data_IF_564835404286
#
_entry.id   IF_564835404286
#
_cell.length_a   1.000
_cell.length_b   1.000
_cell.length_c   1.000
_cell.angle_alpha   90.00
_cell.angle_beta   90.00
_cell.angle_gamma   90.00
#
_symmetry.space_group_name_H-M   'P 1'
#
loop_
_entity.id
_entity.type
_entity.pdbx_description
1 polymer ?
#
# COMPACT_ATOMS: atom_id res chain seq x y z
N UNK A 1 3.12 19.78 13.37
CA UNK A 1 3.31 19.51 11.80
C UNK A 1 3.66 17.64 11.72
N UNK A 2 2.92 17.08 11.76
CA UNK A 2 3.14 15.70 11.38
C UNK A 2 3.33 15.55 9.77
N UNK A 3 4.33 14.92 10.01
CA UNK A 3 4.97 14.48 8.17
C UNK A 3 3.93 13.90 7.88
N UNK A 4 2.80 14.17 6.58
CA UNK A 4 2.32 13.50 6.03
C UNK A 4 2.72 11.82 5.83
N UNK A 5 2.91 10.81 6.40
CA UNK A 5 3.22 9.32 6.08
C UNK A 5 3.15 9.37 4.53
N UNK A 6 4.12 9.12 3.75
CA UNK A 6 3.52 8.96 2.47
C UNK A 6 2.78 7.11 2.61
N UNK A 7 1.79 7.29 1.55
CA UNK A 7 0.88 6.08 1.27
C UNK A 7 1.64 5.14 0.64
N UNK A 8 1.79 3.77 1.34
CA UNK A 8 2.88 2.62 1.01
C UNK A 8 2.00 1.86 0.89
N UNK A 9 1.93 0.73 -0.40
CA UNK A 9 1.15 -0.22 -0.85
C UNK A 9 1.53 -1.97 0.09
N UNK A 10 0.77 -2.45 0.85
CA UNK A 10 0.99 -3.61 1.20
C UNK A 10 0.47 -4.78 0.28
N UNK A 11 1.48 -5.38 0.27
CA UNK A 11 0.92 -6.38 -1.04
C UNK A 11 1.23 -7.58 -0.04
N UNK A 12 0.48 -8.82 0.74
CA UNK A 12 0.09 -9.99 1.50
C UNK A 12 0.24 -11.35 0.35
N UNK A 13 1.28 -12.58 0.28
CA UNK A 13 0.93 -13.31 -0.92
C UNK A 13 -0.23 -14.48 -0.03
N UNK A 14 -0.89 -15.08 -0.77
CA UNK A 14 -1.45 -16.08 -0.18
C UNK A 14 -3.10 -15.62 0.44
N UNK A 15 -3.92 -15.15 -0.06
CA UNK A 15 -4.91 -14.51 0.84
C UNK A 15 -5.40 -15.87 1.87
N UNK A 16 -5.92 -16.50 1.18
CA UNK A 16 -6.73 -17.52 2.32
C UNK A 16 -5.58 -17.81 3.27
N UNK A 17 -4.54 -17.80 3.32
CA UNK A 17 -3.29 -17.84 5.11
C UNK A 17 -3.49 -16.48 5.83
N UNK A 18 -3.48 -15.30 4.90
CA UNK A 18 -3.86 -14.32 5.84
C UNK A 18 -5.19 -13.93 6.47
N UNK A 19 -5.98 -14.05 5.56
CA UNK A 19 -7.26 -14.29 6.39
C UNK A 19 -7.58 -15.05 7.36
N UNK A 20 -6.93 -16.03 7.66
CA UNK A 20 -7.22 -17.00 8.92
C UNK A 20 -6.08 -16.24 9.60
N UNK A 21 -5.04 -15.56 9.67
CA UNK A 21 -3.79 -15.27 10.43
C UNK A 21 -4.37 -14.13 10.89
N UNK A 22 -5.05 -13.01 10.44
CA UNK A 22 -5.56 -11.61 11.01
C UNK A 22 -6.99 -11.32 10.06
N UNK A 23 -7.32 -11.18 11.17
CA UNK A 23 -9.35 -10.09 10.40
C UNK A 23 -8.63 -8.84 10.79
N UNK A 24 -7.99 -8.30 9.60
CA UNK A 24 -7.64 -6.52 9.19
C UNK A 24 -9.30 -6.06 9.57
N UNK A 25 -10.44 -6.26 9.24
CA UNK A 25 -11.54 -5.61 9.75
C UNK A 25 -11.70 -5.21 10.81
N UNK A 26 -11.37 -6.17 11.88
CA UNK A 26 -11.71 -6.15 12.95
C UNK A 26 -10.91 -5.55 13.39
N UNK A 27 -9.45 -5.42 13.15
CA UNK A 27 -8.30 -4.15 13.53
C UNK A 27 -8.90 -2.90 13.72
N UNK A 28 -9.62 -2.26 12.70
CA UNK A 28 -9.64 -1.20 12.26
C UNK A 28 -10.90 -1.16 12.89
N UNK A 29 -12.30 -1.58 13.60
CA UNK A 29 -13.51 -1.72 14.17
C UNK A 29 -12.68 -1.33 15.85
N UNK A 30 -11.89 -2.28 15.87
CA UNK A 30 -11.31 -2.00 17.45
C UNK A 30 -9.93 -0.91 17.41
N UNK A 31 -10.06 -0.17 16.27
CA UNK A 31 -8.92 1.20 16.72
C UNK A 31 -7.67 1.20 16.52
N UNK A 32 -6.91 0.04 16.20
CA UNK A 32 -5.79 -0.65 15.95
C UNK A 32 -5.11 0.07 14.47
N UNK A 33 -5.98 0.39 13.59
CA UNK A 33 -5.32 0.48 12.22
C UNK A 33 -6.32 1.32 12.07
N UNK A 34 -6.30 2.89 10.95
CA UNK A 34 -7.47 3.51 10.77
C UNK A 34 -8.51 2.91 9.80
N UNK A 35 -9.41 2.85 9.51
CA UNK A 35 -9.99 2.51 8.32
C UNK A 35 -9.64 2.75 6.61
N UNK A 36 -9.08 4.00 6.65
CA UNK A 36 -8.51 4.20 5.35
C UNK A 36 -7.08 3.40 5.21
N UNK A 37 -6.23 3.02 6.02
CA UNK A 37 -5.32 1.92 6.23
C UNK A 37 -5.34 0.47 5.52
N UNK A 38 -7.24 0.40 5.97
CA UNK A 38 -7.34 -1.09 4.96
C UNK A 38 -7.60 -0.74 3.87
N UNK A 39 -6.83 0.52 2.71
CA UNK A 39 -7.29 0.54 1.21
C UNK A 39 -5.44 0.59 0.74
N UNK A 40 -5.02 0.52 1.97
CA UNK A 40 -3.02 0.46 1.65
C UNK A 40 -2.95 -1.25 1.57
N UNK A 41 -3.92 -2.23 1.94
CA UNK A 41 -3.50 -3.80 2.09
C UNK A 41 -4.41 -4.63 0.47
N UNK A 42 -3.33 -5.08 -0.18
CA UNK A 42 -4.34 -6.12 -1.24
C UNK A 42 -3.16 -7.47 -1.13
N UNK A 43 -4.21 -8.18 -1.46
CA UNK A 43 -3.33 -9.76 -1.80
C UNK A 43 -3.03 -10.36 -3.41
N UNK A 44 -2.76 -10.61 -3.22
CA UNK A 44 -2.16 -11.33 -4.23
C UNK A 44 -1.49 -13.01 -4.25
N UNK A 45 -1.50 -13.91 -5.14
CA UNK A 45 -0.89 -15.06 -5.26
C UNK A 45 0.10 -15.31 -6.16
N UNK A 46 0.22 -14.24 -6.96
CA UNK A 46 1.45 -14.29 -8.40
C UNK A 46 2.38 -13.11 -7.86
N UNK A 47 3.87 -13.27 -8.21
CA UNK A 47 4.60 -12.28 -8.32
C UNK A 47 4.44 -11.08 -9.41
N UNK A 48 3.69 -11.35 -10.20
CA UNK A 48 2.59 -10.34 -11.38
C UNK A 48 2.19 -9.43 -10.98
N UNK A 49 0.90 -10.32 -10.39
CA UNK A 49 -0.49 -10.07 -9.22
C UNK A 49 0.43 -8.80 -8.65
N UNK A 50 1.18 -9.04 -8.00
CA UNK A 50 2.16 -7.87 -6.55
C UNK A 50 2.71 -6.90 -7.48
N UNK A 51 3.26 -7.09 -8.49
CA UNK A 51 3.97 -5.89 -9.22
C UNK A 51 2.81 -5.13 -10.15
N UNK A 52 1.57 -5.14 -10.74
CA UNK A 52 0.22 -5.02 -10.96
C UNK A 52 -0.16 -4.03 -9.91
N UNK A 53 -0.10 -4.45 -8.70
CA UNK A 53 -1.11 -3.64 -7.20
C UNK A 53 0.18 -2.77 -7.11
N UNK A 54 1.78 -2.68 -7.00
CA UNK A 54 2.39 -1.59 -6.89
C UNK A 54 2.05 -0.58 -7.77
N UNK A 55 2.42 -1.14 -9.11
CA UNK A 55 2.05 -0.34 -10.95
C UNK A 55 0.48 0.96 -9.88
N UNK A 56 -0.40 0.20 -9.91
CA UNK A 56 -1.82 0.58 -9.83
C UNK A 56 -1.35 1.46 -8.44
N UNK A 57 -1.10 1.11 -7.87
CA UNK A 57 -0.94 2.15 -6.36
C UNK A 57 -0.37 3.33 -6.94
N UNK A 58 0.91 3.32 -7.72
CA UNK A 58 1.89 4.69 -8.16
C UNK A 58 1.09 5.23 -8.93
N UNK A 59 0.48 4.26 -9.98
CA UNK A 59 -0.45 5.45 -10.88
C UNK A 59 -1.71 6.30 -10.81
N UNK A 60 -1.92 5.78 -9.63
CA UNK A 60 -3.16 6.28 -8.68
C UNK A 60 -2.53 7.49 -8.14
N UNK A 61 -1.27 7.25 -7.45
CA UNK A 61 -0.70 8.37 -6.16
C UNK A 61 0.34 9.59 -6.68
N UNK A 62 0.18 9.12 -8.23
CA UNK A 62 1.29 10.43 -8.74
C UNK A 62 1.27 12.34 -9.12
N UNK A 63 -0.15 12.39 -8.03
CA UNK A 63 -0.01 13.53 -8.06
C UNK A 63 0.08 14.18 -6.97
N UNK A 64 1.34 13.87 -6.01
CA UNK A 64 1.51 14.24 -4.65
C UNK A 64 3.48 14.30 -4.09
N UNK A 65 4.10 13.45 -5.78
CA UNK A 65 5.05 13.46 -5.06
C UNK A 65 6.03 14.09 -6.31
N UNK A 66 6.05 15.28 -6.41
CA UNK A 66 6.99 15.75 -7.58
C UNK A 66 8.51 15.10 -6.96
N UNK A 67 9.13 14.03 -7.76
CA UNK A 67 9.88 13.97 -7.04
C UNK A 67 11.31 14.86 -8.24
N UNK A 68 11.95 15.64 -7.54
CA UNK A 68 13.23 16.82 -8.79
C UNK A 68 14.07 15.69 -9.12
N UNK A 69 13.99 15.16 -9.92
CA UNK A 69 15.17 14.60 -11.22
C UNK A 69 16.03 16.46 -11.27
N UNK A 70 16.86 16.00 -10.57
CA UNK A 70 18.21 17.22 -10.88
C UNK A 70 18.37 16.63 -12.46
N UNK A 71 18.75 17.68 -13.01
CA UNK A 71 19.45 17.25 -14.21
C UNK A 71 20.71 17.99 -13.99
N UNK A 72 21.37 17.28 -13.53
CA UNK A 72 23.31 17.62 -13.22
C UNK A 72 24.07 16.78 -12.98
N UNK A 73 24.60 16.06 -13.99
CA UNK A 73 26.13 16.47 -14.71
C UNK A 73 27.45 15.43 -14.40
N UNK A 74 28.10 15.00 -15.76
CA UNK A 74 28.32 15.65 -15.94
C UNK A 74 28.39 14.24 -17.26
#
# INVERSE_FOLDING_TARGET
QTKRMQEIPIVLFGKDYWTRVIDFQFLADEGVIADEHLDLISFAETPDEAWDIVARFHRRHRSESGDAVEPGGS
#
